data_IF_735150666622
#
_entry.id   IF_735150666622
#
_cell.length_a   1.000
_cell.length_b   1.000
_cell.length_c   1.000
_cell.angle_alpha   90.00
_cell.angle_beta   90.00
_cell.angle_gamma   90.00
#
_symmetry.space_group_name_H-M   'P 1'
#
loop_
_entity.id
_entity.type
_entity.pdbx_description
1 polymer ?
#
# COMPACT_ATOMS: atom_id res chain seq x y z
N UNK A 1 9.24 10.33 16.55
CA UNK A 1 8.90 10.86 15.52
C UNK A 1 8.25 10.19 14.44
N UNK A 2 7.29 10.97 13.64
CA UNK A 2 6.83 9.81 12.22
C UNK A 2 7.91 10.23 11.61
N UNK A 3 9.11 9.39 10.82
CA UNK A 3 9.45 10.19 9.81
C UNK A 3 9.02 9.86 8.80
N UNK A 4 8.95 10.80 7.78
CA UNK A 4 8.18 10.60 6.37
C UNK A 4 8.93 10.06 5.84
N UNK A 5 8.33 8.64 5.24
CA UNK A 5 9.23 8.13 3.98
C UNK A 5 8.97 8.16 2.54
N UNK A 6 9.51 7.99 2.07
CA UNK A 6 9.73 7.91 0.85
C UNK A 6 9.10 6.38 0.10
N UNK A 7 7.90 6.71 -0.40
CA UNK A 7 6.65 5.11 -1.02
C UNK A 7 6.77 4.96 -2.57
N UNK A 8 6.83 4.35 -3.09
CA UNK A 8 6.46 4.07 -4.60
C UNK A 8 5.07 3.14 -4.33
N UNK A 9 3.82 3.85 -5.25
CA UNK A 9 2.90 2.77 -5.62
C UNK A 9 2.70 2.62 -6.79
N UNK A 10 1.98 0.94 -6.54
CA UNK A 10 2.05 0.66 -7.93
C UNK A 10 0.74 -0.01 -8.26
N UNK A 11 0.17 -0.14 -9.56
CA UNK A 11 -1.09 -0.61 -9.90
C UNK A 11 -0.52 -2.05 -10.58
N UNK A 12 -1.37 -2.98 -10.14
CA UNK A 12 -1.19 -4.42 -11.08
C UNK A 12 -1.79 -4.43 -12.07
N UNK A 13 -0.98 -4.14 -13.96
CA UNK A 13 -1.25 -4.36 -14.84
C UNK A 13 -2.47 -5.55 -15.00
N UNK A 14 -3.43 -5.81 -14.77
CA UNK A 14 -4.49 -6.72 -15.13
C UNK A 14 -4.74 -7.37 -16.52
N UNK A 15 -3.45 -7.95 -17.21
CA UNK A 15 -3.67 -8.45 -18.25
C UNK A 15 -3.43 -7.77 -19.53
N UNK A 16 -2.37 -7.95 -19.64
CA UNK A 16 -1.92 -8.45 -21.56
C UNK A 16 -1.40 -9.40 -21.56
N UNK A 17 -1.76 -10.37 -21.00
CA UNK A 17 -1.51 -11.82 -21.02
C UNK A 17 -1.52 -11.83 -22.88
N UNK A 18 -1.16 -11.69 -23.95
CA UNK A 18 -1.24 -11.64 -25.10
C UNK A 18 -1.26 -12.95 -25.41
N UNK A 19 -2.63 -13.48 -25.87
CA UNK A 19 -2.32 -15.08 -25.96
C UNK A 19 -1.73 -15.92 -27.36
N UNK A 20 -1.31 -14.57 -27.72
CA UNK A 20 0.23 -15.19 -28.73
C UNK A 20 0.82 -15.47 -27.82
N UNK A 21 1.38 -14.94 -26.56
CA UNK A 21 2.73 -15.07 -25.84
C UNK A 21 2.11 -14.49 -24.65
N UNK A 22 1.97 -16.03 -23.81
CA UNK A 22 1.52 -16.33 -22.53
C UNK A 22 2.54 -15.87 -21.57
N UNK A 23 3.58 -15.37 -21.93
CA UNK A 23 4.80 -14.90 -21.12
C UNK A 23 5.29 -13.58 -20.65
N UNK A 24 4.64 -12.68 -21.79
CA UNK A 24 4.36 -11.38 -21.62
C UNK A 24 3.65 -10.96 -20.39
N UNK A 25 3.90 -11.07 -19.29
CA UNK A 25 3.03 -10.34 -18.11
C UNK A 25 3.54 -8.82 -18.65
N UNK A 26 2.53 -8.34 -18.54
CA UNK A 26 2.46 -6.25 -18.59
C UNK A 26 2.97 -6.28 -17.32
N UNK A 27 4.59 -5.22 -17.15
CA UNK A 27 4.85 -4.87 -15.86
C UNK A 27 4.48 -4.10 -15.07
N UNK A 28 4.28 -4.06 -13.87
CA UNK A 28 3.22 -3.31 -13.28
C UNK A 28 3.75 -1.70 -13.00
N UNK A 29 2.42 -1.19 -13.02
CA UNK A 29 2.59 0.55 -13.55
C UNK A 29 3.40 0.94 -12.17
N UNK A 30 4.10 2.26 -11.94
CA UNK A 30 4.45 2.88 -11.12
C UNK A 30 3.26 4.04 -11.38
N UNK A 31 2.24 4.53 -10.57
CA UNK A 31 1.24 5.30 -10.75
C UNK A 31 1.94 6.66 -9.67
N UNK A 32 2.72 6.77 -8.87
CA UNK A 32 3.36 7.59 -8.34
C UNK A 32 4.53 7.35 -6.97
N UNK A 33 5.86 8.53 -6.93
CA UNK A 33 5.92 8.24 -5.57
C UNK A 33 6.11 9.43 -4.97
N UNK A 34 5.77 9.09 -3.46
CA UNK A 34 5.02 9.90 -2.48
C UNK A 34 5.95 10.15 -0.99
N UNK A 35 6.08 10.91 -0.65
CA UNK A 35 6.62 11.22 0.77
C UNK A 35 5.31 11.40 1.89
N UNK A 36 5.23 9.93 2.52
CA UNK A 36 3.74 10.07 3.55
C UNK A 36 4.47 9.51 5.10
N UNK A 37 3.60 9.97 5.93
CA UNK A 37 4.15 8.93 7.14
C UNK A 37 3.40 7.94 7.03
N UNK A 38 4.20 6.76 7.34
CA UNK A 38 4.11 5.16 7.45
C UNK A 38 4.21 5.25 9.04
N UNK A 39 2.74 4.46 9.90
CA UNK A 39 3.20 4.01 11.06
C UNK A 39 3.12 2.68 11.22
N UNK A 40 3.99 1.55 11.59
CA UNK A 40 3.92 -0.25 11.99
C UNK A 40 2.33 0.25 13.09
N UNK A 41 1.77 -0.71 12.53
CA UNK A 41 0.52 -1.25 13.14
C UNK A 41 0.84 -2.09 14.33
N UNK A 42 0.79 -2.44 15.52
CA UNK A 42 1.24 -3.33 16.48
C UNK A 42 0.21 -4.49 16.65
N UNK A 43 0.72 -5.66 16.70
CA UNK A 43 -0.20 -6.59 16.86
C UNK A 43 -1.31 -6.54 17.73
N UNK A 44 -1.08 -5.63 19.18
CA UNK A 44 -1.97 -5.09 20.09
C UNK A 44 -3.28 -4.52 19.78
N UNK A 45 -2.82 -3.74 18.63
CA UNK A 45 -3.38 -2.49 18.25
C UNK A 45 -4.16 -3.20 16.93
N UNK A 46 -3.95 -4.13 15.98
CA UNK A 46 -4.56 -4.76 15.03
C UNK A 46 -5.41 -5.67 16.05
N UNK A 47 -5.53 -6.96 16.83
CA UNK A 47 -6.06 -7.32 17.38
C UNK A 47 -7.24 -6.78 18.30
N UNK A 48 -7.04 -5.66 18.85
CA UNK A 48 -8.24 -4.77 19.05
C UNK A 48 -9.00 -4.01 18.60
N UNK A 49 -8.49 -3.79 16.96
CA UNK A 49 -9.10 -2.23 15.63
C UNK A 49 -10.17 -3.62 14.96
N UNK A 50 -9.48 -5.11 14.82
CA UNK A 50 -9.80 -6.04 13.59
C UNK A 50 -10.06 -7.40 14.11
N UNK A 51 -10.06 -7.60 15.72
CA UNK A 51 -10.34 -8.84 16.23
C UNK A 51 -8.91 -9.75 16.06
N UNK A 52 -8.10 -9.45 14.99
CA UNK A 52 -7.00 -10.50 14.36
C UNK A 52 -5.61 -9.62 14.83
N UNK A 53 -4.76 -11.28 15.49
CA UNK A 53 -3.43 -10.64 15.31
C UNK A 53 -2.62 -11.10 14.20
N UNK A 54 -2.63 -9.46 13.55
CA UNK A 54 -1.72 -9.52 12.18
C UNK A 54 -0.24 -8.61 12.74
N UNK A 55 0.69 -9.39 12.08
CA UNK A 55 1.49 -9.00 11.76
C UNK A 55 2.73 -8.28 10.72
N UNK A 56 3.31 -7.58 10.35
CA UNK A 56 3.80 -6.59 9.64
C UNK A 56 2.81 -5.64 8.50
N UNK A 57 1.74 -4.85 9.30
CA UNK A 57 0.92 -4.25 9.03
C UNK A 57 1.59 -2.54 9.21
N UNK A 58 1.30 -2.11 8.13
CA UNK A 58 1.49 -0.58 8.56
C UNK A 58 0.34 0.38 7.86
N UNK A 59 0.32 1.21 8.36
CA UNK A 59 -0.58 2.58 8.33
C UNK A 59 0.16 3.69 7.39
N UNK A 60 -0.02 4.00 6.00
CA UNK A 60 0.07 5.38 5.40
C UNK A 60 -0.65 6.28 5.48
N UNK A 61 -0.14 7.26 6.32
CA UNK A 61 -1.46 8.69 6.45
C UNK A 61 -0.44 9.60 5.88
N UNK A 62 -1.51 10.33 4.81
CA UNK A 62 -1.26 11.68 4.42
C UNK A 62 -2.33 12.74 3.87
N UNK A 63 -1.85 13.69 4.01
CA UNK A 63 -2.35 15.11 4.54
C UNK A 63 -3.30 15.50 2.88
N UNK A 64 -2.84 14.67 2.00
CA UNK A 64 -3.62 14.98 0.99
C UNK A 64 -4.26 13.65 0.26
N UNK A 65 -5.36 13.62 -0.73
CA UNK A 65 -5.72 12.39 -1.60
C UNK A 65 -4.23 11.61 -2.00
N UNK A 66 -4.33 10.25 -1.60
CA UNK A 66 -3.73 9.57 -2.59
C UNK A 66 -3.64 8.81 -4.20
N UNK A 67 -3.40 8.41 -5.08
CA UNK A 67 -3.52 7.50 -6.07
C UNK A 67 -4.10 6.59 -6.02
N UNK A 68 -5.15 5.96 -6.24
CA UNK A 68 -5.48 4.26 -6.75
C UNK A 68 -4.09 3.77 -6.87
N UNK A 69 -4.01 2.27 -5.77
CA UNK A 69 -2.60 1.75 -6.23
C UNK A 69 -3.14 0.54 -5.70
N UNK A 70 -2.69 -1.15 -6.16
CA UNK A 70 -2.85 -2.11 -5.55
C UNK A 70 -2.22 -2.54 -4.45
N UNK A 71 -0.46 -2.09 -4.79
CA UNK A 71 0.54 -2.24 -3.50
C UNK A 71 1.16 -0.86 -3.67
N UNK A 72 2.12 -1.21 -2.61
CA UNK A 72 3.11 -0.01 -2.67
C UNK A 72 4.75 -0.80 -2.17
N UNK A 73 5.75 -0.10 -2.39
CA UNK A 73 6.67 -0.37 -1.86
C UNK A 73 7.58 0.96 -0.44
N UNK A 74 7.49 -0.01 0.85
CA UNK A 74 8.01 1.27 1.30
C UNK A 74 9.69 0.28 1.75
N UNK A 75 10.63 0.97 2.00
CA UNK A 75 12.12 0.46 2.07
C UNK A 75 12.76 -0.74 1.37
N UNK A 76 11.83 -0.72 -0.02
CA UNK A 76 12.18 -1.91 -0.99
C UNK A 76 11.38 -3.50 -0.47
N UNK A 77 10.60 -3.13 0.83
CA UNK A 77 9.42 -4.33 0.74
C UNK A 77 8.26 -3.51 0.14
N UNK A 78 7.39 -4.86 -0.42
CA UNK A 78 6.29 -4.97 -0.62
C UNK A 78 5.16 -4.87 0.25
N UNK A 79 4.34 -3.92 -0.11
CA UNK A 79 3.15 -3.83 0.96
C UNK A 79 1.52 -4.09 0.07
N UNK A 80 1.06 -4.88 0.08
CA UNK A 80 -0.97 -5.51 -0.16
C UNK A 80 -1.64 -3.86 0.53
N UNK A 81 -2.58 -2.91 -0.19
CA UNK A 81 -3.69 -2.56 0.16
C UNK A 81 -5.01 -3.35 0.87
N UNK A 82 -4.93 -3.16 1.88
CA UNK A 82 -6.07 -4.25 3.09
C UNK A 82 -7.34 -3.19 3.07
N UNK A 83 -6.98 -2.08 2.90
CA UNK A 83 -8.35 -0.99 3.20
C UNK A 83 -7.86 -0.15 3.23
N UNK A 84 -8.61 1.38 2.52
CA UNK A 84 -8.58 2.09 2.58
C UNK A 84 -9.69 3.37 2.98
N UNK A 85 -8.78 4.10 3.87
CA UNK A 85 -10.03 5.18 4.60
C UNK A 85 -10.00 6.79 3.85
N UNK A 86 -10.87 7.73 3.95
CA UNK A 86 -10.15 8.66 3.62
C UNK A 86 -11.93 9.55 4.61
N UNK A 87 -10.86 10.35 5.34
CA UNK A 87 -12.16 11.52 6.15
C UNK A 87 -11.18 12.74 5.68
N UNK A 88 -12.70 13.39 4.80
CA UNK A 88 -11.89 14.82 4.11
C UNK A 88 -10.82 14.68 3.80
N UNK A 89 -9.84 15.51 3.16
CA UNK A 89 -8.16 15.39 2.18
C UNK A 89 -7.72 14.63 2.88
N UNK A 90 -7.59 13.62 4.35
CA UNK A 90 -6.90 12.79 4.23
C UNK A 90 -7.26 11.79 4.47
N UNK A 91 -5.81 11.24 3.77
CA UNK A 91 -5.89 9.57 3.42
C UNK A 91 -4.99 8.51 4.87
N UNK A 92 -5.98 7.66 5.12
CA UNK A 92 -5.37 6.21 6.02
C UNK A 92 -5.60 5.38 5.03
N UNK A 93 -4.67 4.60 4.36
CA UNK A 93 -4.17 3.35 4.15
C UNK A 93 -3.66 2.25 4.79
N UNK A 94 -4.33 1.00 5.25
CA UNK A 94 -3.91 -0.20 5.80
C UNK A 94 -3.16 -0.73 4.73
N UNK A 95 -1.71 -1.47 5.31
CA UNK A 95 -1.21 -2.16 3.93
C UNK A 95 -0.37 -3.34 4.65
N UNK A 96 -0.63 -4.49 4.19
CA UNK A 96 0.24 -5.81 4.89
C UNK A 96 1.66 -6.15 3.85
N UNK A 97 3.01 -6.56 4.23
CA UNK A 97 3.80 -6.73 3.85
C UNK A 97 3.21 -8.20 2.96
N UNK A 98 3.41 -8.52 1.60
CA UNK A 98 3.52 -9.69 0.97
C UNK A 98 4.20 -10.92 0.95
#
# INVERSE_FOLDING_TARGET
MNAATKVALYVKVKGTQDPRNPRKKGDDELVAEVTVNVTNLSAAKSYREYGVVSYGEKIIRSVGTLPYFDYCLIDGKKYVVQERQMVGIRSSIRVKED
#
